data_IF_060944571142
#
_entry.id   IF_060944571142
#
_cell.length_a   1.000
_cell.length_b   1.000
_cell.length_c   1.000
_cell.angle_alpha   90.00
_cell.angle_beta   90.00
_cell.angle_gamma   90.00
#
_symmetry.space_group_name_H-M   'P 1'
#
loop_
_entity.id
_entity.type
_entity.pdbx_description
1 polymer ?
#
# COMPACT_ATOMS: atom_id res chain seq x y z
N UNK A 1 -38.08 -41.54 58.78
CA UNK A 1 -38.71 -40.64 57.54
C UNK A 1 -37.93 -39.45 56.72
N UNK A 2 -38.27 -39.60 55.11
CA UNK A 2 -38.01 -38.57 54.69
C UNK A 2 -37.47 -37.14 54.63
N UNK A 3 -36.03 -37.53 53.92
CA UNK A 3 -36.16 -36.14 52.91
C UNK A 3 -35.74 -34.58 53.51
N UNK A 4 -34.82 -33.88 53.30
CA UNK A 4 -34.87 -32.51 53.00
C UNK A 4 -33.08 -32.36 52.47
N UNK A 5 -33.23 -31.72 50.75
CA UNK A 5 -32.56 -31.21 50.44
C UNK A 5 -31.75 -29.96 51.53
N UNK A 6 -30.07 -29.96 51.40
CA UNK A 6 -29.46 -28.92 50.85
C UNK A 6 -28.31 -28.87 50.32
N UNK A 7 -27.50 -28.56 49.17
CA UNK A 7 -26.35 -28.56 48.58
C UNK A 7 -25.46 -27.87 49.11
N UNK A 8 -23.99 -28.62 49.34
CA UNK A 8 -22.83 -28.16 49.74
C UNK A 8 -21.64 -28.30 48.48
N UNK A 9 -21.84 -27.13 48.01
CA UNK A 9 -21.18 -26.85 46.46
C UNK A 9 -19.48 -28.07 46.41
N UNK A 10 -19.16 -28.83 45.49
CA UNK A 10 -18.24 -29.40 45.13
C UNK A 10 -17.11 -27.81 44.34
N UNK A 11 -16.26 -27.39 45.40
CA UNK A 11 -14.62 -26.20 45.13
C UNK A 11 -14.27 -27.18 44.16
N UNK A 12 -14.26 -27.47 43.27
CA UNK A 12 -13.16 -28.00 42.27
C UNK A 12 -12.61 -26.97 42.14
N UNK A 13 -10.86 -26.59 42.68
CA UNK A 13 -10.24 -25.32 42.16
C UNK A 13 -9.83 -25.71 40.33
N UNK A 14 -10.86 -24.91 39.38
CA UNK A 14 -10.46 -25.26 38.19
C UNK A 14 -9.18 -23.93 38.02
N UNK A 15 -7.68 -24.33 37.95
CA UNK A 15 -6.81 -23.74 37.49
C UNK A 15 -7.28 -22.69 36.35
N UNK A 16 -7.66 -21.31 36.16
CA UNK A 16 -8.06 -20.95 35.17
C UNK A 16 -6.15 -20.37 34.54
N UNK A 17 -6.06 -21.30 33.67
CA UNK A 17 -4.85 -20.57 33.17
C UNK A 17 -4.97 -19.46 32.47
N UNK A 18 -4.82 -18.33 33.28
CA UNK A 18 -4.73 -17.07 32.05
C UNK A 18 -3.79 -17.28 31.11
N UNK A 19 -4.15 -17.41 30.06
CA UNK A 19 -3.15 -17.19 28.78
C UNK A 19 -3.17 -16.29 28.50
N UNK A 20 -1.86 -14.97 28.81
CA UNK A 20 -1.73 -13.65 28.09
C UNK A 20 -1.58 -14.19 26.78
N UNK A 21 -2.47 -13.83 26.52
CA UNK A 21 -2.16 -13.58 24.31
C UNK A 21 -1.13 -12.40 24.47
N UNK A 22 0.06 -12.43 24.44
CA UNK A 22 1.24 -11.94 24.00
C UNK A 22 0.61 -11.73 22.37
N UNK A 23 0.44 -11.24 21.85
CA UNK A 23 0.50 -9.54 21.04
C UNK A 23 1.70 -9.44 20.68
N UNK A 24 2.41 -10.28 20.31
CA UNK A 24 3.99 -9.74 20.16
C UNK A 24 3.94 -9.06 18.70
N UNK A 25 3.80 -8.15 18.90
CA UNK A 25 4.17 -7.48 17.40
C UNK A 25 5.60 -7.25 17.01
N UNK A 26 5.91 -8.12 16.16
CA UNK A 26 7.14 -8.53 15.60
C UNK A 26 8.01 -7.34 15.32
N UNK A 27 8.73 -7.11 15.50
CA UNK A 27 9.94 -6.27 14.83
C UNK A 27 10.17 -6.35 13.61
N UNK A 28 9.95 -5.61 12.82
CA UNK A 28 9.30 -5.18 11.71
C UNK A 28 10.90 -5.22 11.01
N UNK A 29 11.38 -6.52 11.02
CA UNK A 29 13.02 -6.91 10.32
C UNK A 29 12.51 -6.34 8.71
N UNK A 30 13.16 -5.21 8.56
CA UNK A 30 13.03 -4.54 7.17
C UNK A 30 14.33 -5.28 6.84
N UNK A 31 14.34 -5.81 5.51
CA UNK A 31 15.25 -7.01 5.05
C UNK A 31 16.27 -6.13 4.71
N UNK A 32 17.40 -6.41 5.40
CA UNK A 32 18.84 -5.31 4.55
C UNK A 32 18.61 -5.23 3.00
N UNK A 33 18.53 -6.31 2.36
CA UNK A 33 17.98 -6.46 1.16
C UNK A 33 17.35 -6.56 0.20
N UNK A 34 16.63 -5.85 -0.39
CA UNK A 34 14.90 -6.07 -0.70
C UNK A 34 15.18 -4.47 -1.59
N UNK A 35 13.71 -4.17 -2.39
CA UNK A 35 13.52 -3.41 -3.26
C UNK A 35 14.88 -3.26 -4.65
N UNK A 36 15.33 -4.40 -4.92
CA UNK A 36 16.04 -3.97 -6.38
C UNK A 36 16.35 -5.63 -7.42
N UNK A 37 17.27 -5.26 -8.01
CA UNK A 37 17.15 -6.58 -9.02
C UNK A 37 17.33 -7.20 -8.47
N UNK A 38 18.53 -7.83 -7.74
CA UNK A 38 18.78 -8.61 -6.99
C UNK A 38 18.10 -9.69 -6.25
N UNK A 39 16.99 -8.63 -5.64
CA UNK A 39 15.30 -9.35 -5.33
C UNK A 39 14.74 -10.00 -6.24
N UNK A 40 14.80 -9.58 -6.86
CA UNK A 40 13.18 -9.48 -8.07
C UNK A 40 12.43 -7.97 -7.87
N UNK A 41 12.96 -7.13 -7.34
CA UNK A 41 12.08 -6.00 -6.64
C UNK A 41 11.11 -6.64 -5.93
N UNK A 42 11.59 -7.79 -4.62
CA UNK A 42 10.67 -7.95 -3.67
C UNK A 42 10.38 -6.51 -2.64
N UNK A 43 8.82 -6.70 -2.25
CA UNK A 43 9.24 -5.45 -1.42
C UNK A 43 9.51 -5.16 0.31
N UNK A 44 10.69 -4.18 0.90
CA UNK A 44 10.93 -3.94 2.24
C UNK A 44 9.80 -4.35 3.58
N UNK A 45 8.52 -3.91 2.90
CA UNK A 45 7.59 -3.91 3.63
C UNK A 45 5.71 -4.46 3.47
N UNK A 46 5.55 -5.07 4.45
CA UNK A 46 4.04 -5.39 4.19
C UNK A 46 2.97 -4.17 3.83
N UNK A 47 2.65 -5.18 2.68
CA UNK A 47 1.75 -4.11 1.82
C UNK A 47 0.63 -3.12 2.56
N UNK A 48 -0.38 -3.75 3.34
CA UNK A 48 -0.80 -3.29 4.70
C UNK A 48 -0.25 -2.37 5.17
N UNK A 49 0.77 -2.10 5.74
CA UNK A 49 1.40 -0.83 5.92
C UNK A 49 1.73 -0.09 4.70
N UNK A 50 2.28 -0.38 3.70
CA UNK A 50 2.11 0.68 2.85
C UNK A 50 1.11 1.15 1.85
N UNK A 51 0.30 0.38 2.26
CA UNK A 51 -1.48 1.29 1.47
C UNK A 51 -2.14 2.11 2.70
N UNK A 52 -1.61 1.82 4.23
CA UNK A 52 -2.22 3.47 5.03
C UNK A 52 -1.32 3.88 4.79
N UNK A 53 0.10 4.05 4.44
CA UNK A 53 0.71 5.44 3.93
C UNK A 53 0.40 5.87 2.88
N UNK A 54 0.06 5.75 1.77
CA UNK A 54 -0.60 5.43 0.46
C UNK A 54 -1.57 6.24 0.73
N UNK A 55 -2.92 5.61 1.01
CA UNK A 55 -4.04 6.27 1.50
C UNK A 55 -3.70 7.48 2.72
N UNK A 56 -2.97 7.53 3.10
CA UNK A 56 -2.94 9.04 3.73
C UNK A 56 -2.47 10.18 2.94
N UNK A 57 -1.65 9.75 2.18
CA UNK A 57 -1.34 10.90 1.74
C UNK A 57 -2.39 10.86 0.30
N UNK A 58 -3.32 9.89 -0.61
CA UNK A 58 -4.10 10.41 -1.40
C UNK A 58 -5.19 11.41 -0.17
N UNK A 59 -5.47 10.98 0.66
CA UNK A 59 -6.60 11.98 1.26
C UNK A 59 -6.31 13.44 1.35
N UNK A 60 -5.12 13.90 1.34
CA UNK A 60 -4.62 15.15 0.73
C UNK A 60 -4.64 16.11 -0.65
N UNK A 61 -4.30 15.30 -1.41
CA UNK A 61 -4.02 15.25 -3.18
C UNK A 61 -5.55 14.78 -3.88
N UNK A 62 -6.23 13.91 -3.17
CA UNK A 62 -6.84 12.93 -4.35
C UNK A 62 -8.53 12.77 -3.55
N UNK A 63 -9.59 13.20 -4.46
CA UNK A 63 -10.69 13.28 -4.19
C UNK A 63 -11.24 11.93 -3.81
N UNK A 64 -12.23 11.44 -3.00
CA UNK A 64 -12.93 10.21 -2.85
C UNK A 64 -12.81 9.23 -3.84
N UNK A 65 -13.34 9.77 -5.11
CA UNK A 65 -13.98 9.19 -5.91
C UNK A 65 -12.73 8.58 -6.66
N UNK A 66 -11.48 8.43 -6.17
CA UNK A 66 -10.84 8.31 -7.08
C UNK A 66 -9.75 7.52 -6.29
N UNK A 67 -9.88 7.59 -4.59
CA UNK A 67 -8.91 6.77 -4.03
C UNK A 67 -8.88 5.42 -3.70
N UNK A 68 -10.15 4.67 -4.57
CA UNK A 68 -9.64 3.31 -4.82
C UNK A 68 -8.06 2.71 -5.38
N UNK A 69 -7.76 3.96 -6.40
CA UNK A 69 -6.29 3.25 -6.88
C UNK A 69 -5.10 3.90 -6.00
N UNK A 70 -5.46 4.09 -4.46
CA UNK A 70 -4.27 4.68 -3.46
C UNK A 70 -3.81 3.21 -2.71
N UNK A 71 -3.79 2.11 -3.30
CA UNK A 71 -3.29 1.23 -3.24
C UNK A 71 -2.35 0.17 -3.93
N UNK A 72 -1.20 -0.53 -3.48
CA UNK A 72 0.11 -1.04 -4.39
C UNK A 72 -0.64 -2.80 -4.34
N UNK A 73 -1.53 -2.24 -5.16
CA UNK A 73 -1.93 -3.94 -6.11
C UNK A 73 -0.94 -4.33 -7.68
N UNK A 74 -0.28 -5.64 -6.68
CA UNK A 74 1.01 -6.01 -7.91
C UNK A 74 0.15 -7.28 -8.58
N UNK A 75 -1.17 -7.98 -8.36
CA UNK A 75 -2.21 -8.16 -9.18
C UNK A 75 -2.51 -8.32 -9.89
N UNK A 76 -1.96 -8.49 -11.48
CA UNK A 76 -2.50 -8.11 -12.67
C UNK A 76 -4.33 -7.86 -13.13
N UNK A 77 -4.53 -9.23 -12.02
CA UNK A 77 -5.77 -9.14 -12.46
C UNK A 77 -6.83 -8.09 -11.62
N UNK A 78 -6.36 -8.02 -10.54
CA UNK A 78 -7.44 -7.16 -9.16
C UNK A 78 -6.72 -5.57 -9.63
N UNK A 79 -5.80 -5.79 -9.99
CA UNK A 79 -5.20 -4.13 -10.85
C UNK A 79 -5.54 -3.39 -11.72
N UNK A 80 -6.13 -4.31 -12.64
CA UNK A 80 -7.62 -4.34 -13.81
C UNK A 80 -8.62 -4.22 -13.15
N UNK A 81 -8.89 -5.04 -12.22
CA UNK A 81 -10.68 -4.98 -11.57
C UNK A 81 -10.49 -3.32 -10.74
N UNK A 82 -9.57 -2.88 -10.05
CA UNK A 82 -9.35 -1.37 -9.40
C UNK A 82 -9.59 -0.69 -10.42
N UNK A 83 -8.75 -0.66 -11.34
CA UNK A 83 -9.42 0.51 -12.45
C UNK A 83 -10.40 0.44 -12.89
N UNK A 84 -10.70 -0.92 -13.64
CA UNK A 84 -11.93 -0.83 -13.91
C UNK A 84 -13.20 0.15 -13.16
N UNK A 85 -13.50 -0.20 -11.65
CA UNK A 85 -14.13 0.49 -10.91
C UNK A 85 -13.52 1.38 -10.48
N UNK A 86 -12.42 2.24 -10.14
CA UNK A 86 -12.49 3.14 -10.45
C UNK A 86 -12.53 4.50 -12.02
N UNK A 87 -12.39 3.92 -12.46
CA UNK A 87 -12.48 4.77 -13.90
C UNK A 87 -14.03 4.33 -14.53
N UNK A 88 -14.46 3.59 -14.94
CA UNK A 88 -15.90 2.90 -15.61
C UNK A 88 -16.63 3.43 -14.92
N UNK A 89 -17.83 4.05 -13.98
CA UNK A 89 -18.42 4.86 -13.02
C UNK A 89 -18.27 6.22 -13.54
N UNK A 90 -16.93 6.85 -14.55
CA UNK A 90 -16.75 7.88 -14.58
C UNK A 90 -16.58 8.91 -13.67
N UNK A 91 -16.25 8.45 -12.91
CA UNK A 91 -16.05 9.49 -11.36
C UNK A 91 -14.60 10.00 -10.60
N UNK A 92 -13.82 9.17 -11.09
CA UNK A 92 -12.37 9.57 -11.29
C UNK A 92 -11.61 10.17 -12.03
N UNK A 93 -11.83 11.29 -12.02
CA UNK A 93 -11.15 12.09 -13.33
C UNK A 93 -9.77 12.52 -13.44
N UNK A 94 -9.04 10.99 -14.02
CA UNK A 94 -7.31 10.34 -14.32
C UNK A 94 -6.87 11.35 -14.69
N UNK A 95 -7.15 12.51 -15.83
CA UNK A 95 -6.51 13.62 -16.30
C UNK A 95 -6.19 14.47 -15.03
N UNK A 96 -6.56 14.69 -13.92
CA UNK A 96 -6.44 15.66 -12.67
C UNK A 96 -5.61 14.72 -11.77
N UNK A 97 -6.17 14.02 -11.95
CA UNK A 97 -5.66 13.14 -10.37
C UNK A 97 -4.65 11.95 -10.77
N UNK A 98 -4.58 11.80 -11.87
CA UNK A 98 -3.32 10.16 -11.84
C UNK A 98 -1.76 11.09 -11.17
N UNK A 99 -1.34 12.27 -11.43
CA UNK A 99 -0.57 12.37 -11.30
C UNK A 99 -0.04 12.68 -9.54
N UNK A 100 -1.12 13.30 -8.95
CA UNK A 100 -1.10 13.01 -7.80
C UNK A 100 -1.29 11.41 -6.67
N UNK A 101 -1.95 10.75 -7.56
CA UNK A 101 -1.83 9.34 -7.10
C UNK A 101 -0.45 8.31 -7.46
N UNK A 102 0.03 9.12 -8.54
CA UNK A 102 1.91 8.53 -8.86
C UNK A 102 2.18 9.10 -7.63
N UNK A 103 2.43 10.68 -7.75
CA UNK A 103 3.06 11.13 -6.06
C UNK A 103 3.20 10.43 -4.92
N UNK A 104 1.98 10.74 -4.52
CA UNK A 104 1.81 9.40 -3.51
C UNK A 104 2.56 8.16 -3.68
N UNK A 105 1.79 7.37 -4.14
CA UNK A 105 2.77 6.06 -4.55
C UNK A 105 4.73 6.28 -4.11
N UNK A 106 4.61 6.83 -5.32
CA UNK A 106 6.62 7.46 -5.03
C UNK A 106 6.79 7.41 -3.48
N UNK A 107 6.36 7.78 -2.85
CA UNK A 107 6.27 8.82 -1.37
C UNK A 107 8.20 9.06 -1.69
N UNK A 108 8.57 9.61 -2.22
CA UNK A 108 9.98 10.59 -3.00
C UNK A 108 11.20 9.56 -3.33
N UNK A 109 10.88 8.49 -3.73
CA UNK A 109 11.56 7.38 -4.46
C UNK A 109 10.79 7.39 -5.64
N UNK A 110 12.49 6.96 -6.72
CA UNK A 110 12.49 7.20 -7.75
C UNK A 110 12.51 5.72 -8.69
N UNK A 111 11.73 5.16 -9.13
CA UNK A 111 11.58 3.67 -9.92
C UNK A 111 11.57 4.09 -10.83
N UNK A 112 12.32 4.35 -11.93
CA UNK A 112 12.48 4.50 -12.79
C UNK A 112 13.39 2.71 -13.25
N UNK A 113 14.41 2.35 -12.71
CA UNK A 113 14.93 1.25 -12.70
C UNK A 113 14.80 -0.30 -12.49
N UNK A 114 13.40 0.07 -11.58
CA UNK A 114 12.19 -1.02 -11.64
C UNK A 114 11.70 -1.14 -12.61
N UNK A 115 10.67 0.03 -13.34
CA UNK A 115 9.79 0.19 -14.38
C UNK A 115 10.53 -0.11 -15.32
N UNK A 116 12.18 0.20 -15.38
CA UNK A 116 12.79 -0.53 -16.79
C UNK A 116 12.71 -1.99 -17.17
N UNK A 117 13.38 -2.52 -15.87
CA UNK A 117 13.17 -4.09 -15.47
C UNK A 117 11.86 -4.88 -16.03
N UNK A 118 11.14 -4.24 -15.80
CA UNK A 118 9.42 -4.46 -15.78
C UNK A 118 9.11 -4.33 -16.89
N UNK A 119 9.19 -3.54 -17.91
CA UNK A 119 9.02 -2.87 -19.44
C UNK A 119 8.29 -2.49 -19.44
N UNK A 120 8.08 -1.31 -18.51
CA UNK A 120 7.53 -0.32 -18.59
C UNK A 120 7.66 0.42 -19.61
N UNK A 121 8.99 0.78 -19.73
CA UNK A 121 9.40 1.67 -20.66
C UNK A 121 8.86 1.17 -22.36
N UNK A 122 8.92 -0.24 -22.31
CA UNK A 122 8.38 -0.57 -23.71
C UNK A 122 7.34 -0.02 -24.51
N UNK A 123 6.28 0.14 -23.32
CA UNK A 123 4.85 0.83 -23.71
C UNK A 123 5.57 2.49 -24.53
N UNK A 124 6.61 3.46 -23.59
CA UNK A 124 6.67 4.95 -24.55
C UNK A 124 7.36 5.13 -23.20
N UNK A 125 8.53 6.03 -23.80
CA UNK A 125 9.35 6.68 -22.49
C UNK A 125 8.51 7.59 -21.90
N UNK A 126 6.94 8.03 -21.93
CA UNK A 126 6.35 8.92 -21.54
C UNK A 126 5.52 7.65 -20.13
N UNK A 127 5.81 6.76 -20.24
CA UNK A 127 5.48 6.05 -19.25
C UNK A 127 6.21 5.74 -17.54
N UNK A 128 7.62 6.47 -18.17
CA UNK A 128 8.87 5.61 -16.97
C UNK A 128 8.52 7.77 -16.08
N UNK A 129 7.47 8.71 -16.47
CA UNK A 129 6.75 9.29 -15.88
C UNK A 129 6.04 9.04 -14.74
N UNK A 130 5.12 7.80 -14.46
CA UNK A 130 4.64 7.24 -13.74
C UNK A 130 5.38 6.33 -12.56
N UNK A 131 6.80 6.11 -13.03
CA UNK A 131 7.71 5.52 -11.92
C UNK A 131 8.40 6.36 -11.02
N UNK A 132 8.29 7.59 -11.00
CA UNK A 132 8.99 8.56 -10.41
C UNK A 132 7.89 9.81 -9.49
N UNK A 133 8.43 10.26 -8.31
CA UNK A 133 7.52 11.55 -7.89
C UNK A 133 7.08 12.68 -8.84
N UNK A 134 6.18 13.10 -8.88
CA UNK A 134 5.66 14.12 -9.27
C UNK A 134 6.14 15.60 -8.73
N UNK A 135 7.06 16.43 -9.58
CA UNK A 135 7.40 17.48 -9.22
C UNK A 135 6.37 18.73 -8.84
N UNK A 136 5.12 18.63 -9.64
CA UNK A 136 3.98 19.08 -9.68
C UNK A 136 3.26 17.94 -8.73
N UNK A 137 2.27 17.19 -7.75
CA UNK A 137 1.22 16.38 -8.01
C UNK A 137 -0.21 16.77 -8.55
N UNK A 138 -0.36 18.17 -8.82
CA UNK A 138 -1.37 18.57 -9.28
C UNK A 138 -1.51 18.66 -10.96
N UNK A 139 -0.53 18.36 -11.27
CA UNK A 139 -0.06 18.29 -12.49
C UNK A 139 -1.13 18.12 -13.65
N UNK A 140 -1.88 18.35 -14.24
CA UNK A 140 -2.68 17.78 -15.31
C UNK A 140 -2.05 17.03 -15.86
N UNK A 141 -2.53 15.35 -16.39
CA UNK A 141 -1.84 14.62 -17.70
C UNK A 141 -2.74 14.54 -18.72
N UNK A 142 -3.89 15.74 -19.19
CA UNK A 142 -4.61 15.67 -20.34
C UNK A 142 -5.44 17.20 -19.71
N UNK A 143 -6.35 17.43 -20.53
CA UNK A 143 -7.83 18.18 -20.76
C UNK A 143 -8.71 17.81 -20.18
N UNK A 144 -9.65 16.94 -20.67
CA UNK A 144 -10.89 16.76 -20.80
C UNK A 144 -11.02 15.02 -20.23
N UNK A 145 -9.82 14.36 -20.84
CA UNK A 145 -9.60 12.86 -20.86
C UNK A 145 -7.83 12.63 -20.22
N UNK A 146 -7.74 11.78 -19.66
CA UNK A 146 -6.21 11.67 -19.60
C UNK A 146 -6.04 11.15 -21.04
N UNK A 147 -4.34 12.07 -21.21
CA UNK A 147 -3.24 11.72 -23.13
C UNK A 147 -3.80 10.63 -23.46
N UNK A 148 -3.71 10.30 -24.54
CA UNK A 148 -3.65 8.49 -25.16
C UNK A 148 -2.25 7.89 -24.97
N UNK A 149 -1.53 9.12 -24.76
CA UNK A 149 -0.29 8.24 -24.32
C UNK A 149 0.18 7.68 -23.23
N UNK A 150 -0.43 8.33 -22.06
CA UNK A 150 -0.57 8.25 -20.86
C UNK A 150 -1.49 6.22 -20.60
N UNK A 151 -2.39 6.89 -21.48
CA UNK A 151 -3.60 5.90 -21.44
C UNK A 151 -3.06 4.39 -21.69
N UNK A 152 -2.00 4.01 -22.17
CA UNK A 152 -1.24 2.50 -22.85
C UNK A 152 -0.61 2.33 -21.51
N UNK A 153 0.28 3.48 -20.59
CA UNK A 153 0.71 2.65 -19.50
C UNK A 153 -0.01 2.23 -18.80
N UNK A 154 -1.63 2.44 -18.46
CA UNK A 154 -2.37 1.92 -17.16
C UNK A 154 -2.14 0.24 -17.71
N UNK A 155 -1.77 -0.20 -18.90
CA UNK A 155 -1.91 -1.36 -19.37
C UNK A 155 -0.08 -2.27 -18.59
N UNK A 156 0.39 -1.63 -17.38
CA UNK A 156 1.20 -2.10 -16.74
C UNK A 156 0.97 -1.55 -15.72
N UNK A 157 -0.18 -0.95 -15.32
CA UNK A 157 -0.66 -0.81 -13.51
C UNK A 157 0.24 -1.31 -12.24
N UNK A 158 -0.09 -2.74 -12.44
CA UNK A 158 0.44 -3.93 -11.54
C UNK A 158 1.97 -3.45 -11.17
N UNK A 159 2.58 -3.81 -12.57
CA UNK A 159 4.40 -3.74 -12.26
C UNK A 159 4.44 -2.26 -12.20
N UNK A 160 3.84 -1.31 -12.48
CA UNK A 160 4.02 -0.02 -11.67
C UNK A 160 3.75 0.42 -10.33
N UNK A 161 2.74 -0.30 -9.77
CA UNK A 161 2.52 -0.34 -8.28
C UNK A 161 3.64 -1.02 -7.68
N UNK A 162 4.25 -2.15 -8.16
CA UNK A 162 4.83 -3.03 -7.42
C UNK A 162 6.29 -2.56 -7.48
N UNK A 163 6.28 -1.41 -8.26
CA UNK A 163 7.94 -1.02 -8.76
C UNK A 163 7.39 -0.13 -7.23
N UNK A 164 6.64 0.75 -7.24
CA UNK A 164 6.06 2.06 -6.31
C UNK A 164 6.29 1.34 -4.57
N UNK A 165 5.70 0.40 -4.30
CA UNK A 165 5.54 -0.78 -2.92
C UNK A 165 7.13 -0.94 -3.03
N UNK A 166 7.81 -1.47 -3.74
CA UNK A 166 9.43 -2.23 -3.81
C UNK A 166 10.44 -1.21 -3.11
N UNK A 167 10.20 0.45 -3.81
CA UNK A 167 11.05 1.49 -3.25
C UNK A 167 10.54 1.74 -1.94
N UNK A 168 9.67 1.43 -1.13
CA UNK A 168 9.75 2.22 -0.01
C UNK A 168 10.21 1.10 1.13
N UNK A 169 10.52 2.24 2.04
CA UNK A 169 11.26 1.60 3.41
C UNK A 169 10.47 2.19 4.48
N UNK A 170 10.77 1.15 5.49
CA UNK A 170 10.50 1.49 7.13
C UNK A 170 11.30 2.15 7.58
N UNK A 171 11.07 3.71 7.81
CA UNK A 171 11.83 4.29 8.85
C UNK A 171 11.52 4.60 9.80
N UNK A 172 13.11 3.50 10.36
CA UNK A 172 13.45 3.39 11.88
C UNK A 172 12.81 4.56 12.60
N UNK A 173 12.13 4.49 13.58
CA UNK A 173 11.56 5.89 14.78
C UNK A 173 12.31 5.05 15.69
N UNK A 174 13.14 6.35 16.26
CA UNK A 174 14.20 6.00 17.18
C UNK A 174 13.02 6.09 17.86
N UNK A 175 13.23 4.86 19.47
CA UNK A 175 12.30 4.53 20.55
C UNK A 175 12.79 5.37 21.19
N UNK A 176 12.04 6.70 22.09
CA UNK A 176 12.13 7.46 23.03
C UNK A 176 12.68 6.88 24.14
N UNK A 177 13.41 6.65 24.94
CA UNK A 177 13.94 6.54 25.86
C UNK A 177 12.79 6.86 27.05
N UNK A 178 11.48 6.41 27.15
CA UNK A 178 10.94 6.90 28.52
C UNK A 178 11.95 6.88 29.64
N UNK A 179 12.67 7.59 30.35
CA UNK A 179 13.17 7.17 31.28
C UNK A 179 12.04 7.62 32.64
N UNK A 180 11.87 6.61 33.00
CA UNK A 180 11.06 6.70 33.91
C UNK A 180 11.32 7.15 35.54
N UNK A 181 11.54 7.89 35.92
CA UNK A 181 12.41 8.81 37.12
C UNK A 181 11.28 7.93 38.28
#
# INVERSE_FOLDING_TARGET
MSRIFLAAVVISVVLCSFVDAQNEVTEFENPTDCGNQQTDWKPCIERKIADQVFASCCERFVPPECRGLCIYESNAIEARIVLMHTIQPSRCRLYKYLSSIVHCAAQTHDNTECCEDMGVHELGPQCLQMCQPQANPRQNWGIKSLRKDYVICLAKWDQIMQCHHSGLRARKIPKKVVNRN
#
